data_IF_642905600475
#
_entry.id   IF_642905600475
#
_cell.length_a   1.000
_cell.length_b   1.000
_cell.length_c   1.000
_cell.angle_alpha   90.00
_cell.angle_beta   90.00
_cell.angle_gamma   90.00
#
_symmetry.space_group_name_H-M   'P 1'
#
loop_
_entity.id
_entity.type
_entity.pdbx_description
1 polymer ?
#
# COMPACT_ATOMS: atom_id res chain seq x y z
N UNK A 1 -11.01 -41.57 -0.12
CA UNK A 1 -12.43 -41.44 -0.50
C UNK A 1 -12.31 -39.79 -1.24
N UNK A 2 -13.04 -40.13 -2.95
CA UNK A 2 -12.65 -38.91 -3.91
C UNK A 2 -13.76 -37.90 -3.52
N UNK A 3 -13.95 -37.00 -3.34
CA UNK A 3 -14.62 -35.72 -3.46
C UNK A 3 -14.63 -35.02 -4.85
N UNK A 4 -15.59 -35.45 -5.47
CA UNK A 4 -15.32 -34.63 -7.19
C UNK A 4 -15.87 -33.10 -7.16
N UNK A 5 -15.62 -32.19 -7.20
CA UNK A 5 -16.31 -31.18 -7.13
C UNK A 5 -16.78 -31.04 -8.84
N UNK A 6 -18.30 -31.24 -9.08
CA UNK A 6 -18.66 -30.51 -10.21
C UNK A 6 -18.78 -29.33 -10.45
N UNK A 7 -17.79 -28.60 -11.70
CA UNK A 7 -17.94 -27.01 -12.13
C UNK A 7 -19.07 -27.32 -13.05
N UNK A 8 -20.16 -27.01 -12.41
CA UNK A 8 -21.01 -26.38 -13.51
C UNK A 8 -21.43 -25.07 -14.39
N UNK A 9 -20.72 -25.38 -15.48
CA UNK A 9 -21.21 -24.47 -16.36
C UNK A 9 -22.55 -24.35 -17.17
N UNK A 10 -22.56 -23.37 -16.57
CA UNK A 10 -24.08 -23.25 -16.47
C UNK A 10 -24.11 -21.67 -17.97
N UNK A 11 -23.99 -22.11 -19.47
CA UNK A 11 -24.46 -20.67 -20.24
C UNK A 11 -26.06 -20.68 -19.94
N UNK A 12 -25.85 -19.27 -19.91
CA UNK A 12 -27.22 -18.36 -19.66
C UNK A 12 -27.16 -17.18 -20.39
N UNK A 13 -27.95 -17.33 -21.27
CA UNK A 13 -28.10 -16.12 -22.73
C UNK A 13 -28.28 -15.14 -22.47
N UNK A 14 -27.47 -14.19 -23.23
CA UNK A 14 -27.86 -12.72 -23.43
C UNK A 14 -29.10 -12.33 -23.19
N UNK A 15 -29.27 -11.48 -21.92
CA UNK A 15 -30.08 -10.32 -21.48
C UNK A 15 -29.30 -9.13 -21.74
N UNK A 16 -29.17 -8.33 -22.71
CA UNK A 16 -28.78 -6.57 -22.20
C UNK A 16 -30.02 -6.00 -21.43
N UNK A 17 -29.57 -6.15 -20.21
CA UNK A 17 -29.95 -5.62 -19.02
C UNK A 17 -29.78 -3.92 -19.56
N UNK A 18 -30.77 -2.79 -19.67
CA UNK A 18 -30.18 -1.34 -19.84
C UNK A 18 -29.27 -0.74 -18.64
N UNK A 19 -28.09 -0.61 -19.19
CA UNK A 19 -27.37 0.00 -18.75
C UNK A 19 -27.84 0.95 -17.63
N UNK A 20 -27.67 0.93 -16.32
CA UNK A 20 -28.03 1.67 -15.76
C UNK A 20 -26.71 2.35 -15.47
N UNK A 21 -26.54 3.72 -16.55
CA UNK A 21 -25.74 5.04 -16.41
C UNK A 21 -26.05 5.72 -14.71
N UNK A 22 -24.99 5.04 -13.84
CA UNK A 22 -24.85 5.47 -12.71
C UNK A 22 -25.60 6.83 -12.70
N UNK A 23 -26.47 7.05 -11.84
CA UNK A 23 -27.57 8.21 -11.47
C UNK A 23 -26.11 9.69 -11.42
N UNK A 24 -25.94 10.93 -11.55
CA UNK A 24 -25.22 12.15 -11.15
C UNK A 24 -24.22 11.80 -10.12
N UNK A 25 -23.61 12.29 -10.48
CA UNK A 25 -22.28 12.59 -9.09
C UNK A 25 -21.27 11.70 -9.23
N UNK A 26 -21.28 10.45 -9.18
CA UNK A 26 -19.94 9.30 -9.35
C UNK A 26 -18.61 9.71 -9.82
N UNK A 27 -17.85 10.36 -10.00
CA UNK A 27 -16.93 10.73 -10.42
C UNK A 27 -16.35 9.35 -11.06
N UNK A 28 -16.37 8.54 -12.03
CA UNK A 28 -15.55 7.59 -12.14
C UNK A 28 -13.94 7.79 -11.99
N UNK A 29 -13.46 6.86 -10.77
CA UNK A 29 -12.56 6.65 -10.76
C UNK A 29 -10.80 6.13 -11.65
N UNK A 30 -10.40 7.08 -11.85
CA UNK A 30 -9.41 6.77 -12.65
C UNK A 30 -7.61 6.55 -12.12
N UNK A 31 -7.80 5.30 -12.50
CA UNK A 31 -6.73 4.68 -11.65
C UNK A 31 -5.41 4.40 -12.16
N UNK A 32 -4.52 5.71 -12.12
CA UNK A 32 -2.87 5.51 -13.06
C UNK A 32 -1.87 5.30 -12.00
N UNK A 33 -1.07 4.49 -13.53
CA UNK A 33 0.36 4.00 -12.38
C UNK A 33 1.50 5.24 -12.39
N UNK A 34 2.14 5.07 -11.56
CA UNK A 34 3.17 5.85 -11.37
C UNK A 34 4.44 5.96 -12.93
N UNK A 35 5.21 6.96 -12.90
CA UNK A 35 5.75 6.99 -13.84
C UNK A 35 7.22 5.96 -14.26
N UNK A 36 8.07 5.75 -15.10
CA UNK A 36 8.44 4.78 -15.04
C UNK A 36 9.63 4.94 -14.26
N UNK A 37 10.36 6.19 -13.83
CA UNK A 37 11.27 6.39 -12.97
C UNK A 37 10.92 6.26 -11.53
N UNK A 38 9.97 6.78 -11.26
CA UNK A 38 9.14 6.58 -9.80
C UNK A 38 9.19 5.28 -9.94
N UNK A 39 8.73 4.25 -10.49
CA UNK A 39 7.99 2.84 -10.69
C UNK A 39 9.47 2.14 -10.18
N UNK A 40 10.83 2.26 -10.66
CA UNK A 40 12.01 1.99 -10.29
C UNK A 40 12.12 1.83 -8.81
N UNK A 41 11.60 2.56 -7.57
CA UNK A 41 10.97 2.65 -6.08
C UNK A 41 10.45 0.69 -5.76
N UNK A 42 9.34 0.73 -6.91
CA UNK A 42 8.35 -0.08 -6.31
C UNK A 42 9.50 -1.91 -6.68
N UNK A 43 9.57 -2.46 -5.65
CA UNK A 43 10.00 -3.50 -5.41
C UNK A 43 9.57 -4.52 -4.54
N UNK A 44 9.30 -6.18 -4.70
CA UNK A 44 8.99 -6.99 -4.22
C UNK A 44 7.62 -6.96 -4.16
N UNK A 45 6.60 -6.53 -4.76
CA UNK A 45 5.49 -6.27 -4.65
C UNK A 45 5.10 -6.32 -3.14
N UNK A 46 5.15 -5.05 -2.61
CA UNK A 46 4.53 -4.69 -1.31
C UNK A 46 3.17 -3.87 -1.32
N UNK A 47 2.03 -4.76 -0.84
CA UNK A 47 0.67 -4.33 -1.01
C UNK A 47 0.61 -3.62 0.37
N UNK A 48 0.12 -1.88 -0.06
CA UNK A 48 -0.46 -0.87 0.69
C UNK A 48 -1.99 -0.38 0.63
N UNK A 49 -2.86 -1.18 1.56
CA UNK A 49 -3.91 -1.45 1.27
C UNK A 49 -5.25 -0.16 2.05
N UNK A 50 -5.53 0.26 1.68
CA UNK A 50 -6.64 1.59 2.76
C UNK A 50 -7.86 1.10 2.48
N UNK A 51 -8.90 1.18 3.08
CA UNK A 51 -10.91 0.96 3.33
C UNK A 51 -11.09 1.78 1.83
N UNK A 52 -12.07 1.19 1.48
CA UNK A 52 -12.38 2.07 0.00
C UNK A 52 -11.79 2.09 -0.91
N UNK A 53 -10.73 2.70 -1.28
CA UNK A 53 -9.58 2.69 -2.25
C UNK A 53 -8.95 1.29 -2.45
N UNK A 54 -8.71 0.58 -1.80
CA UNK A 54 -7.90 -0.77 -1.89
C UNK A 54 -6.28 -0.53 -1.80
N UNK A 55 -5.79 -1.23 -2.94
CA UNK A 55 -3.95 -1.04 -3.09
C UNK A 55 -3.59 0.06 -3.11
N UNK A 56 -2.94 0.74 -3.08
CA UNK A 56 -2.14 2.16 -4.06
C UNK A 56 -0.58 1.56 -3.85
N UNK A 57 -0.34 0.84 -3.73
CA UNK A 57 1.11 0.59 -4.06
C UNK A 57 1.49 0.89 -5.64
N UNK A 58 2.22 1.51 -5.74
CA UNK A 58 3.03 2.00 -7.30
C UNK A 58 2.12 2.61 -8.22
N UNK A 59 1.16 3.93 -7.35
CA UNK A 59 0.37 4.38 -8.44
C UNK A 59 -0.11 5.45 -7.36
N UNK A 60 -0.67 6.45 -8.52
CA UNK A 60 -1.34 7.97 -8.34
C UNK A 60 -2.27 7.49 -7.35
N UNK A 61 -2.63 8.08 -5.90
CA UNK A 61 -3.83 8.41 -5.13
C UNK A 61 -5.31 8.99 -6.41
N UNK A 62 -6.43 8.63 -6.88
CA UNK A 62 -7.28 8.63 -7.35
C UNK A 62 -7.71 10.09 -7.03
N UNK A 63 -8.10 11.29 -7.81
CA UNK A 63 -8.89 12.48 -7.35
C UNK A 63 -10.40 12.04 -7.15
N UNK A 64 -10.44 11.24 -7.40
CA UNK A 64 -12.09 10.57 -6.66
C UNK A 64 -12.32 10.62 -5.51
N UNK A 65 -13.73 10.68 -5.09
CA UNK A 65 -14.10 10.48 -3.92
C UNK A 65 -13.30 10.88 -2.58
N UNK A 66 -12.34 11.88 -2.65
CA UNK A 66 -11.62 12.52 -1.68
C UNK A 66 -10.62 11.80 -0.90
N UNK A 67 -10.29 10.91 -2.10
CA UNK A 67 -9.55 9.70 -1.34
C UNK A 67 -8.04 10.12 -0.66
N UNK A 68 -7.65 11.71 -0.76
CA UNK A 68 -6.49 11.94 -0.29
C UNK A 68 -6.50 12.37 0.96
N UNK A 69 -7.91 13.04 1.04
CA UNK A 69 -8.20 13.43 2.78
C UNK A 69 -8.31 12.19 3.25
N UNK A 70 -9.41 11.49 3.11
CA UNK A 70 -9.96 10.19 4.07
C UNK A 70 -8.49 9.34 4.25
N UNK A 71 -7.35 9.14 3.75
CA UNK A 71 -6.05 8.32 3.66
C UNK A 71 -5.84 9.38 5.04
N UNK A 72 -5.70 10.28 5.47
CA UNK A 72 -5.17 10.90 7.07
C UNK A 72 -6.15 10.38 7.79
N UNK A 73 -7.58 10.40 7.97
CA UNK A 73 -8.40 10.06 8.66
C UNK A 73 -8.81 8.24 9.04
N UNK A 74 -8.20 7.65 7.76
CA UNK A 74 -8.49 5.89 8.17
C UNK A 74 -7.16 5.72 8.79
N UNK A 75 -6.30 6.42 9.86
CA UNK A 75 -5.18 6.10 9.94
C UNK A 75 -4.19 5.06 9.13
N UNK A 76 -3.64 4.12 9.70
CA UNK A 76 -2.43 3.02 9.21
C UNK A 76 -3.23 1.68 8.58
N UNK A 77 -2.54 2.31 6.43
CA UNK A 77 -2.99 0.74 6.16
C UNK A 77 -3.15 -0.40 6.70
N UNK A 78 -3.63 -1.56 6.07
CA UNK A 78 -3.30 -3.26 5.91
C UNK A 78 -1.75 -3.27 5.08
N UNK A 79 -0.68 -3.74 5.59
CA UNK A 79 0.40 -4.00 4.59
C UNK A 79 0.56 -5.52 4.59
N UNK A 80 0.51 -5.75 3.29
CA UNK A 80 0.82 -7.05 2.92
C UNK A 80 2.00 -7.56 1.82
N UNK A 81 3.10 -8.72 2.63
CA UNK A 81 4.19 -8.89 1.59
C UNK A 81 3.70 -10.55 1.53
N UNK A 82 3.37 -11.08 0.47
CA UNK A 82 3.33 -12.60 -0.18
C UNK A 82 4.43 -13.01 0.28
N UNK A 83 5.43 -12.48 -0.29
CA UNK A 83 6.95 -13.26 -0.59
C UNK A 83 7.46 -13.28 1.25
N UNK A 84 6.93 -12.61 2.30
CA UNK A 84 7.63 -13.10 3.57
C UNK A 84 8.02 -14.27 3.74
N UNK A 85 9.02 -14.66 4.73
CA UNK A 85 9.38 -15.28 5.19
C UNK A 85 8.84 -15.60 6.39
N UNK A 86 7.90 -16.60 6.58
CA UNK A 86 7.34 -17.02 8.19
C UNK A 86 8.63 -16.86 9.37
N UNK A 87 8.98 -17.30 9.30
CA UNK A 87 10.38 -17.63 10.18
C UNK A 87 11.06 -16.31 10.50
N UNK A 88 11.08 -15.11 9.75
CA UNK A 88 11.80 -13.85 9.77
C UNK A 88 11.05 -12.88 10.57
N UNK A 89 11.86 -11.99 11.05
CA UNK A 89 10.77 -11.09 11.39
C UNK A 89 11.40 -9.81 10.54
N UNK A 90 10.51 -8.66 10.74
CA UNK A 90 10.44 -7.57 9.82
C UNK A 90 10.52 -5.81 10.40
N UNK A 91 11.00 -5.19 9.48
CA UNK A 91 10.73 -3.78 9.80
C UNK A 91 10.10 -3.22 8.63
N UNK A 92 9.04 -2.21 9.13
CA UNK A 92 8.28 -1.73 8.19
C UNK A 92 8.56 0.06 8.45
N UNK A 93 9.23 0.60 7.49
CA UNK A 93 8.86 2.05 7.55
C UNK A 93 8.38 2.40 6.38
N UNK A 94 7.14 3.63 6.99
CA UNK A 94 6.71 4.58 5.86
C UNK A 94 7.29 6.04 6.00
N UNK A 95 7.77 6.86 5.02
CA UNK A 95 8.20 7.89 5.09
C UNK A 95 7.66 9.17 4.14
N UNK A 96 7.81 10.61 4.02
CA UNK A 96 7.78 10.95 3.16
C UNK A 96 9.02 11.75 2.97
N UNK A 97 9.84 11.56 2.12
CA UNK A 97 10.88 12.37 0.88
C UNK A 97 10.77 13.60 0.78
N UNK A 98 9.48 14.25 0.35
CA UNK A 98 9.05 15.48 0.00
C UNK A 98 8.80 16.30 0.95
N UNK A 99 8.56 15.90 2.32
CA UNK A 99 8.50 17.29 3.31
C UNK A 99 9.05 18.37 3.85
N UNK A 100 8.37 19.45 3.31
CA UNK A 100 6.96 19.92 3.48
C UNK A 100 6.46 19.86 2.17
N UNK A 101 7.50 19.98 1.17
CA UNK A 101 7.15 20.33 -0.43
C UNK A 101 8.60 19.45 -1.30
N UNK A 102 7.78 18.85 -2.41
CA UNK A 102 9.31 18.21 -3.16
C UNK A 102 9.67 19.00 -3.65
N UNK A 103 9.87 20.28 -3.95
CA UNK A 103 10.81 21.46 -4.47
C UNK A 103 11.32 21.99 -3.27
N UNK A 104 11.10 21.96 -1.93
CA UNK A 104 11.56 22.58 -0.79
C UNK A 104 11.98 21.31 -0.01
N UNK A 105 12.40 20.48 0.09
CA UNK A 105 11.92 19.01 0.80
C UNK A 105 13.02 19.19 2.38
N UNK A 106 12.77 20.57 2.94
CA UNK A 106 13.49 20.52 4.74
C UNK A 106 13.65 19.52 5.31
N UNK A 107 12.46 18.41 5.64
CA UNK A 107 12.14 17.78 6.55
C UNK A 107 12.30 16.20 6.00
N UNK A 108 12.93 16.56 4.65
CA UNK A 108 13.38 15.17 3.76
C UNK A 108 13.43 14.02 5.00
N UNK A 109 12.90 12.39 4.55
CA UNK A 109 12.31 11.41 5.27
C UNK A 109 11.63 11.69 6.48
N UNK A 110 10.50 12.36 6.86
CA UNK A 110 9.45 12.68 7.55
C UNK A 110 8.53 11.82 7.60
N UNK A 111 9.34 10.76 8.84
CA UNK A 111 8.99 9.43 9.50
C UNK A 111 7.04 9.44 9.87
N UNK A 112 6.46 9.01 9.28
CA UNK A 112 4.62 8.88 9.47
C UNK A 112 4.82 7.27 9.63
N UNK A 113 5.07 6.25 9.91
CA UNK A 113 5.26 4.91 10.69
C UNK A 113 6.20 4.32 10.69
N UNK A 114 6.52 3.77 11.72
CA UNK A 114 8.22 2.60 12.12
C UNK A 114 7.21 1.50 12.89
N UNK A 115 7.28 0.55 12.30
CA UNK A 115 6.99 -0.15 13.39
C UNK A 115 8.37 -1.91 13.18
N UNK A 116 8.66 -2.33 14.27
CA UNK A 116 9.66 -3.51 14.16
C UNK A 116 9.15 -4.76 14.81
N UNK A 117 9.68 -5.88 14.60
CA UNK A 117 9.33 -7.11 14.71
C UNK A 117 7.98 -8.05 14.41
N UNK A 118 7.67 -7.49 13.30
CA UNK A 118 6.54 -7.69 12.30
C UNK A 118 6.72 -9.13 12.24
N UNK A 119 6.27 -9.90 12.90
CA UNK A 119 6.16 -10.98 12.37
C UNK A 119 5.84 -11.64 10.67
N UNK A 120 6.76 -12.48 10.17
CA UNK A 120 6.31 -13.14 8.38
C UNK A 120 5.05 -13.53 8.47
N UNK A 121 4.54 -14.42 9.26
CA UNK A 121 3.56 -14.39 9.17
C UNK A 121 2.26 -13.57 8.93
N UNK A 122 2.40 -13.02 9.67
CA UNK A 122 1.64 -11.60 10.04
C UNK A 122 1.52 -10.58 9.06
N UNK A 123 2.76 -10.23 8.34
CA UNK A 123 3.07 -9.55 6.93
C UNK A 123 2.38 -10.18 5.74
N UNK A 124 2.66 -11.70 5.74
CA UNK A 124 2.21 -12.25 4.57
C UNK A 124 0.76 -12.50 4.49
N UNK A 125 -0.25 -12.39 5.46
CA UNK A 125 -1.37 -11.90 6.03
C UNK A 125 -2.36 -10.63 5.63
N UNK A 126 -1.40 -9.54 5.76
CA UNK A 126 -2.03 -8.48 5.74
C UNK A 126 -2.05 -7.89 7.52
N UNK A 127 -2.25 -8.90 8.50
CA UNK A 127 -2.60 -8.73 9.75
C UNK A 127 -1.00 -8.32 10.33
N UNK A 128 -0.45 -7.35 10.27
CA UNK A 128 1.06 -6.98 11.06
C UNK A 128 0.76 -6.78 12.43
N UNK A 129 1.52 -7.17 13.46
CA UNK A 129 1.63 -6.66 14.74
C UNK A 129 3.08 -6.83 15.05
N UNK A 130 3.51 -5.60 15.81
CA UNK A 130 4.94 -5.60 16.33
C UNK A 130 4.87 -4.15 17.25
N UNK A 131 5.93 -3.96 17.40
CA UNK A 131 6.46 -2.57 18.20
C UNK A 131 6.30 -1.38 17.33
N UNK A 132 5.45 -0.29 17.81
CA UNK A 132 5.60 1.01 17.26
C UNK A 132 6.50 1.74 17.74
N UNK A 133 7.95 2.55 17.09
CA UNK A 133 8.22 3.52 17.91
C UNK A 133 8.16 4.54 17.45
N UNK A 134 8.01 5.30 18.36
CA UNK A 134 7.85 6.98 18.34
C UNK A 134 9.10 7.55 18.24
N UNK A 135 9.81 7.30 19.42
CA UNK A 135 11.09 8.12 19.62
C UNK A 135 11.65 8.84 18.19
N UNK A 136 12.15 9.83 18.43
CA UNK A 136 12.45 10.83 17.09
C UNK A 136 13.77 9.86 16.40
N UNK A 137 13.36 9.28 15.40
CA UNK A 137 15.04 8.71 14.55
C UNK A 137 15.17 9.20 13.18
N UNK A 138 16.05 9.81 12.90
CA UNK A 138 16.86 9.94 11.34
C UNK A 138 16.55 8.35 10.90
N UNK A 139 15.60 8.58 9.50
CA UNK A 139 15.58 7.08 9.06
C UNK A 139 17.47 6.49 8.60
N UNK A 140 18.06 7.37 8.02
CA UNK A 140 19.55 6.32 8.24
C UNK A 140 20.26 6.43 8.98
N UNK A 141 20.07 7.07 10.17
CA UNK A 141 20.49 6.88 11.39
C UNK A 141 19.97 5.05 11.88
N UNK A 142 18.72 5.26 11.67
CA UNK A 142 18.09 4.07 12.29
C UNK A 142 18.74 3.17 11.11
N UNK A 143 18.44 2.93 9.95
CA UNK A 143 18.95 1.89 9.01
C UNK A 143 20.38 1.31 9.46
N UNK A 144 21.30 2.56 9.52
CA UNK A 144 22.57 2.10 10.22
C UNK A 144 22.70 1.50 11.25
N UNK A 145 22.13 2.22 12.33
CA UNK A 145 22.43 1.53 14.04
C UNK A 145 22.17 -0.26 13.98
N UNK A 146 21.15 0.04 13.04
CA UNK A 146 20.08 -1.63 13.48
C UNK A 146 20.59 -2.74 12.21
N UNK A 147 21.64 -1.97 11.35
CA UNK A 147 22.13 -2.64 10.40
C UNK A 147 21.37 -3.63 9.35
N UNK A 148 20.42 -2.53 9.03
CA UNK A 148 18.75 -3.17 8.15
C UNK A 148 19.17 -3.85 6.89
N UNK A 149 20.35 -3.19 5.86
CA UNK A 149 20.70 -3.81 4.65
C UNK A 149 19.89 -2.75 3.84
N UNK A 150 19.67 -3.30 2.60
CA UNK A 150 18.82 -2.66 1.41
C UNK A 150 17.30 -3.73 1.71
N UNK A 151 16.35 -2.97 1.61
CA UNK A 151 14.49 -3.47 1.49
C UNK A 151 14.66 -4.41 0.79
N UNK A 152 14.10 -5.13 1.69
CA UNK A 152 13.39 -6.55 0.92
C UNK A 152 12.57 -6.70 -0.04
N UNK A 153 11.46 -5.41 0.24
CA UNK A 153 10.40 -5.13 -1.05
C UNK A 153 10.08 -3.33 -0.10
N UNK A 154 9.84 -2.70 -1.09
CA UNK A 154 9.77 -1.42 -1.31
C UNK A 154 8.47 -0.87 -2.34
N UNK A 155 7.70 0.08 -2.34
CA UNK A 155 6.56 0.52 -2.91
C UNK A 155 6.72 1.70 -2.03
N UNK A 156 5.76 2.64 -2.87
CA UNK A 156 5.29 4.08 -3.27
C UNK A 156 4.05 4.76 -3.49
N UNK A 157 3.35 5.25 -3.03
CA UNK A 157 1.86 6.05 -3.90
C UNK A 157 2.34 7.47 -3.74
N UNK A 158 1.95 8.08 -4.62
CA UNK A 158 2.32 9.53 -5.01
C UNK A 158 0.10 10.44 -4.78
N UNK A 159 0.62 11.44 -3.98
CA UNK A 159 -0.62 12.43 -3.80
C UNK A 159 -0.65 13.71 -4.90
N UNK A 160 -1.66 13.37 -6.03
CA UNK A 160 -1.95 14.86 -6.76
C UNK A 160 -2.02 16.23 -5.83
N UNK A 161 -1.22 17.22 -6.23
CA UNK A 161 -2.01 18.38 -5.33
C UNK A 161 -3.06 19.26 -6.26
#
# INVERSE_FOLDING_TARGET
>A
MKLLIAVSLMSGLLGMAPGHLPKNGDRMCVYQVISQGDALFCTGNLNVIYPEIGDIGCMYVPDCNNFRQKIGSWGKPSIKYSQANENKKYVLMMVDPDAPSRYHPQNRYWRHWLITDISGAGLKTGKISGHELTRSWAMNDFIKHFHLGHPVAATQFLTQN
#
